data_IF_430492390838
#
_entry.id   IF_430492390838
#
_cell.length_a   1.000
_cell.length_b   1.000
_cell.length_c   1.000
_cell.angle_alpha   90.00
_cell.angle_beta   90.00
_cell.angle_gamma   90.00
#
_symmetry.space_group_name_H-M   'P 1'
#
loop_
_entity.id
_entity.type
_entity.pdbx_description
1 polymer ?
#
# COMPACT_ATOMS: atom_id res chain seq x y z
N UNK A 1 -8.20 -23.13 21.71
CA UNK A 1 -7.58 -21.65 21.27
C UNK A 1 -5.98 -22.03 21.53
N UNK A 2 -5.41 -22.97 22.46
CA UNK A 2 -4.48 -23.48 22.49
C UNK A 2 -3.58 -23.74 20.78
N UNK A 3 -4.34 -24.41 19.88
CA UNK A 3 -4.59 -24.60 18.68
C UNK A 3 -4.04 -23.40 18.04
N UNK A 4 -4.90 -22.88 18.04
CA UNK A 4 -4.97 -21.75 17.64
C UNK A 4 -3.44 -20.63 17.87
N UNK A 5 -2.77 -20.71 18.82
CA UNK A 5 -1.47 -20.06 19.68
C UNK A 5 -0.81 -20.77 18.65
N UNK A 6 -0.80 -22.22 18.60
CA UNK A 6 0.51 -22.69 17.86
C UNK A 6 1.05 -22.58 16.34
N UNK A 7 -0.43 -22.35 15.78
CA UNK A 7 -0.77 -22.13 14.18
C UNK A 7 -0.21 -20.34 14.23
N UNK A 8 -0.64 -19.47 14.80
CA UNK A 8 -0.11 -18.21 15.05
C UNK A 8 1.28 -18.43 15.30
N UNK A 9 1.91 -18.58 16.12
CA UNK A 9 3.46 -19.07 16.52
C UNK A 9 4.39 -19.57 15.44
N UNK A 10 3.76 -20.64 14.56
CA UNK A 10 4.03 -21.49 13.54
C UNK A 10 4.36 -20.52 12.36
N UNK A 11 3.20 -19.60 12.14
CA UNK A 11 2.90 -18.75 11.05
C UNK A 11 4.23 -17.29 11.24
N UNK A 12 4.73 -17.12 12.63
CA UNK A 12 6.01 -16.06 12.94
C UNK A 12 7.21 -16.88 11.85
N UNK A 13 7.18 -18.47 12.49
CA UNK A 13 8.68 -18.79 12.07
C UNK A 13 8.60 -19.38 10.64
N UNK A 14 7.36 -19.36 10.19
CA UNK A 14 7.43 -19.64 8.27
C UNK A 14 7.51 -17.90 7.62
N UNK A 15 7.53 -17.12 8.23
CA UNK A 15 7.23 -15.84 7.81
C UNK A 15 8.25 -14.81 7.99
N UNK A 16 9.15 -14.89 8.83
CA UNK A 16 9.93 -14.27 9.58
C UNK A 16 10.87 -14.84 9.81
N UNK A 17 12.04 -14.63 9.12
CA UNK A 17 13.58 -15.45 9.09
C UNK A 17 14.48 -14.87 9.96
N UNK A 18 14.23 -13.42 10.95
CA UNK A 18 14.80 -13.41 12.35
C UNK A 18 14.24 -14.23 13.23
N UNK A 19 12.94 -14.55 13.45
CA UNK A 19 12.52 -15.24 14.68
C UNK A 19 13.21 -16.73 14.72
N UNK A 20 14.15 -16.46 16.05
CA UNK A 20 15.33 -17.50 16.50
C UNK A 20 14.77 -18.82 17.28
N UNK A 21 13.38 -19.05 17.93
CA UNK A 21 13.05 -19.17 19.23
C UNK A 21 11.79 -19.07 19.42
N UNK A 22 10.95 -20.02 19.97
CA UNK A 22 9.36 -19.92 20.88
C UNK A 22 9.02 -19.30 21.62
N UNK A 23 10.29 -19.07 22.88
CA UNK A 23 9.80 -18.04 24.28
C UNK A 23 10.25 -16.47 23.38
N UNK A 24 11.58 -16.01 22.61
CA UNK A 24 11.12 -14.84 21.93
C UNK A 24 10.30 -14.51 21.04
N UNK A 25 9.63 -15.41 20.37
CA UNK A 25 8.28 -15.07 19.55
C UNK A 25 7.25 -14.74 20.61
N UNK A 26 7.28 -15.84 21.41
CA UNK A 26 6.23 -14.84 22.09
C UNK A 26 6.35 -14.24 23.27
N UNK A 27 7.60 -13.95 23.65
CA UNK A 27 7.59 -12.40 24.65
C UNK A 27 7.93 -11.15 24.07
N UNK A 28 8.76 -11.16 22.31
CA UNK A 28 8.91 -9.90 21.46
C UNK A 28 8.03 -9.92 20.57
N UNK A 29 7.11 -10.38 19.95
CA UNK A 29 6.21 -9.94 18.92
C UNK A 29 5.26 -9.41 19.51
N UNK A 30 5.10 -7.91 19.23
CA UNK A 30 3.98 -7.30 19.27
C UNK A 30 2.63 -7.49 18.51
N UNK A 31 3.06 -8.34 17.43
CA UNK A 31 1.92 -8.57 16.17
C UNK A 31 1.14 -9.41 16.73
N UNK A 32 1.82 -10.50 17.59
CA UNK A 32 1.24 -11.88 17.89
C UNK A 32 0.37 -11.59 19.23
N UNK A 33 0.82 -10.74 19.86
CA UNK A 33 0.04 -10.41 21.23
C UNK A 33 -0.79 -9.15 21.05
N UNK A 34 -1.13 -8.31 20.00
CA UNK A 34 -2.20 -7.78 19.58
C UNK A 34 -3.03 -8.76 19.00
N UNK A 35 -2.89 -9.74 18.29
CA UNK A 35 -3.61 -11.06 17.46
C UNK A 35 -4.09 -11.88 19.00
N UNK A 36 -3.83 -12.11 19.56
CA UNK A 36 -4.23 -12.84 21.07
C UNK A 36 -5.13 -11.83 21.75
N UNK A 37 -4.94 -10.64 21.97
CA UNK A 37 -5.67 -9.86 23.15
C UNK A 37 -6.97 -9.33 22.00
N UNK A 38 -6.68 -9.32 20.65
CA UNK A 38 -8.35 -9.02 19.88
C UNK A 38 -9.19 -10.43 20.15
N UNK A 39 -8.31 -11.38 20.12
CA UNK A 39 -9.29 -12.61 20.06
C UNK A 39 -10.01 -12.70 21.11
N UNK A 40 -9.47 -12.31 22.38
CA UNK A 40 -10.11 -12.41 24.08
C UNK A 40 -10.99 -11.10 23.41
N UNK A 41 -10.72 -9.82 22.84
CA UNK A 41 -11.63 -8.69 23.09
C UNK A 41 -12.81 -8.68 22.47
N UNK A 42 -12.52 -9.81 20.87
CA UNK A 42 -13.48 -10.38 19.87
C UNK A 42 -14.69 -10.85 20.92
N UNK A 43 -14.41 -11.99 21.37
CA UNK A 43 -14.86 -12.65 22.51
C UNK A 43 -15.84 -11.77 23.51
N UNK A 44 -15.27 -10.89 23.77
CA UNK A 44 -16.17 -10.31 25.24
C UNK A 44 -16.95 -9.38 24.09
N UNK A 45 -16.54 -8.78 22.74
CA UNK A 45 -17.36 -7.71 22.25
C UNK A 45 -18.49 -8.69 21.71
N UNK A 46 -18.53 -10.14 21.02
CA UNK A 46 -19.59 -10.89 20.72
C UNK A 46 -20.44 -11.00 21.76
N UNK A 47 -20.10 -11.19 22.91
CA UNK A 47 -21.33 -11.59 24.62
C UNK A 47 -21.80 -10.17 24.67
N UNK A 48 -22.01 -9.26 24.39
CA UNK A 48 -22.07 -7.95 24.34
C UNK A 48 -21.61 -6.74 25.86
N UNK A 49 -20.09 -7.15 26.25
CA UNK A 49 -19.55 -6.68 26.99
C UNK A 49 -18.81 -5.79 26.27
N UNK A 50 -19.55 -5.02 25.68
CA UNK A 50 -18.53 -3.75 24.69
C UNK A 50 -17.73 -3.04 25.31
N UNK A 51 -18.22 -2.19 26.54
CA UNK A 51 -17.11 -1.59 27.30
C UNK A 51 -15.37 -2.36 27.29
N UNK A 52 -16.05 -3.65 28.34
CA UNK A 52 -14.79 -4.53 28.48
C UNK A 52 -13.52 -4.66 27.11
N UNK A 53 -14.35 -4.90 25.97
CA UNK A 53 -13.54 -5.83 25.23
C UNK A 53 -12.98 -4.05 24.22
N UNK A 54 -13.45 -2.79 24.61
CA UNK A 54 -12.85 -1.54 24.00
C UNK A 54 -11.48 -1.53 25.20
N UNK A 55 -11.85 -1.14 26.60
CA UNK A 55 -10.69 -1.11 27.45
C UNK A 55 -9.52 -2.08 27.15
N UNK A 56 -9.36 -3.31 26.54
CA UNK A 56 -8.92 -4.71 26.21
C UNK A 56 -7.90 -4.19 25.31
N UNK A 57 -8.84 -3.70 24.11
CA UNK A 57 -8.08 -3.19 22.82
C UNK A 57 -7.82 -1.78 23.09
N UNK A 58 -8.08 -0.91 23.81
CA UNK A 58 -7.14 0.02 24.04
C UNK A 58 -5.87 -0.07 25.08
N UNK A 59 -5.91 -1.10 26.20
CA UNK A 59 -4.55 -1.63 26.60
C UNK A 59 -3.86 -2.54 25.71
N UNK A 60 -4.22 -3.45 25.11
CA UNK A 60 -3.44 -4.04 24.00
C UNK A 60 -2.60 -2.82 23.14
N UNK A 61 -3.40 -1.78 22.57
CA UNK A 61 -2.82 -0.63 21.75
C UNK A 61 -1.68 -0.52 22.66
N UNK A 62 -1.57 0.22 23.93
CA UNK A 62 -1.07 1.11 24.74
C UNK A 62 0.25 0.40 24.51
N UNK A 63 0.36 -1.37 24.96
CA UNK A 63 1.53 -2.18 24.96
C UNK A 63 2.41 -2.36 23.61
N UNK A 64 1.61 -2.94 22.60
CA UNK A 64 2.03 -3.15 21.12
C UNK A 64 1.87 -2.11 20.00
N UNK A 65 1.49 -0.83 20.06
CA UNK A 65 0.87 -0.33 18.90
C UNK A 65 0.26 0.10 17.90
N UNK A 66 -0.35 -0.98 18.34
CA UNK A 66 -1.40 -1.70 16.99
C UNK A 66 -2.91 -1.72 17.56
N UNK A 67 -3.75 -0.68 16.83
CA UNK A 67 -5.10 -0.91 16.70
C UNK A 67 -5.65 -1.91 16.22
N UNK A 68 -6.65 -2.78 16.88
CA UNK A 68 -7.78 -3.76 16.03
C UNK A 68 -8.91 -3.44 17.41
N UNK A 69 -9.49 -2.92 16.33
CA UNK A 69 -11.41 -3.19 16.78
C UNK A 69 -11.52 -4.00 17.25
N UNK A 70 -12.60 -4.19 18.23
CA UNK A 70 -12.66 -5.76 18.75
C UNK A 70 -13.50 -5.98 17.97
N UNK A 71 -14.64 -5.44 17.07
CA UNK A 71 -15.54 -5.95 15.95
C UNK A 71 -15.15 -6.33 14.65
N UNK A 72 -13.96 -6.60 14.72
CA UNK A 72 -13.26 -6.71 13.29
C UNK A 72 -12.98 -7.89 13.59
N UNK A 73 -13.28 -9.40 12.26
CA UNK A 73 -13.58 -10.42 12.03
C UNK A 73 -12.01 -10.86 11.67
N UNK A 74 -11.06 -11.90 12.52
CA UNK A 74 -9.54 -12.34 11.86
C UNK A 74 -9.49 -13.74 11.31
N UNK A 75 -9.41 -14.05 10.23
CA UNK A 75 -9.04 -15.80 10.12
C UNK A 75 -7.95 -16.58 11.02
N UNK A 76 -7.04 -17.46 10.68
CA UNK A 76 -6.06 -17.99 10.97
C UNK A 76 -4.65 -17.87 10.72
N UNK A 77 -3.60 -17.69 11.32
CA UNK A 77 -2.69 -17.84 10.96
C UNK A 77 -2.24 -15.95 10.39
N UNK A 78 -3.06 -15.48 11.36
CA UNK A 78 -3.30 -13.79 10.74
C UNK A 78 -1.38 -13.03 11.19
N UNK A 79 -0.57 -12.59 10.11
CA UNK A 79 0.66 -11.92 10.47
C UNK A 79 0.62 -10.79 10.61
N UNK A 80 1.55 -9.93 11.77
CA UNK A 80 1.41 -8.36 11.44
C UNK A 80 3.21 -8.52 12.12
N UNK A 81 3.72 -8.50 11.05
CA UNK A 81 4.92 -7.89 11.20
C UNK A 81 5.57 -6.17 11.39
N UNK A 82 6.38 -6.18 12.23
CA UNK A 82 6.92 -4.93 12.84
C UNK A 82 5.73 -4.48 14.08
N UNK A 83 3.94 -4.12 12.93
CA UNK A 83 2.91 -3.91 13.73
C UNK A 83 2.84 -2.32 13.92
N UNK A 84 3.79 -1.46 14.32
CA UNK A 84 3.86 -0.18 14.72
C UNK A 84 3.07 0.55 13.92
N UNK A 85 1.89 1.25 14.55
CA UNK A 85 1.02 1.96 13.43
C UNK A 85 -0.01 1.60 12.70
N UNK A 86 -0.56 -0.13 12.77
CA UNK A 86 -1.10 -0.55 12.49
C UNK A 86 -2.42 -0.30 12.66
N UNK A 87 -3.73 -0.17 12.52
CA UNK A 87 -4.71 0.59 12.04
C UNK A 87 -6.09 -0.34 11.73
N UNK A 88 -6.78 -1.28 12.76
CA UNK A 88 -8.07 -2.27 11.84
C UNK A 88 -9.00 -1.88 12.11
N UNK A 89 -9.93 -1.06 11.68
CA UNK A 89 -11.64 -0.91 11.63
C UNK A 89 -12.70 -1.97 11.93
N UNK A 90 -13.71 -1.41 12.60
CA UNK A 90 -14.91 -2.45 13.18
C UNK A 90 -15.39 -3.38 12.21
N UNK A 91 -15.97 -2.79 11.21
CA UNK A 91 -16.06 -3.63 10.13
C UNK A 91 -15.13 -4.47 8.96
N UNK A 92 -13.84 -4.03 9.39
CA UNK A 92 -13.23 -5.28 8.48
C UNK A 92 -13.30 -6.76 8.88
N UNK A 93 -13.05 -6.64 7.77
CA UNK A 93 -12.70 -8.69 7.45
C UNK A 93 -11.34 -8.71 7.30
N UNK A 94 -10.74 -9.49 7.58
CA UNK A 94 -9.71 -10.23 7.32
C UNK A 94 -9.54 -11.98 7.37
N UNK A 95 -9.36 -12.00 5.87
CA UNK A 95 -8.80 -13.94 5.44
C UNK A 95 -8.07 -14.50 6.25
N UNK A 96 -7.93 -15.87 5.88
CA UNK A 96 -6.97 -16.27 6.60
C UNK A 96 -5.75 -16.39 5.66
N UNK A 97 -4.53 -16.46 6.62
CA UNK A 97 -2.87 -16.33 5.98
C UNK A 97 -2.28 -14.89 5.66
N UNK A 98 -3.30 -13.98 6.21
CA UNK A 98 -2.97 -12.55 5.32
C UNK A 98 -2.15 -12.04 6.48
N UNK A 99 -1.16 -11.07 5.67
CA UNK A 99 0.28 -10.29 6.32
C UNK A 99 0.10 -8.80 6.12
N UNK A 100 0.13 -8.71 7.23
CA UNK A 100 0.09 -6.47 7.53
C UNK A 100 1.39 -6.74 7.82
N UNK A 101 2.21 -5.55 7.21
CA UNK A 101 3.50 -4.70 7.71
C UNK A 101 2.84 -3.41 9.10
N UNK A 102 3.60 -2.59 9.19
CA UNK A 102 4.13 -1.39 10.10
C UNK A 102 2.83 -0.46 9.25
N UNK A 103 2.17 0.79 9.97
CA UNK A 103 1.70 1.40 9.52
C UNK A 103 0.38 1.44 8.07
N UNK A 104 0.03 0.38 8.11
CA UNK A 104 -1.33 -0.32 7.61
C UNK A 104 -2.15 0.52 8.21
N UNK A 105 -3.31 0.75 7.73
CA UNK A 105 -4.57 1.09 7.71
C UNK A 105 -5.39 0.21 6.79
N UNK A 106 -6.64 -0.23 7.35
CA UNK A 106 -7.48 -0.74 6.87
C UNK A 106 -8.95 0.51 7.29
N UNK A 107 -9.18 1.22 6.94
CA UNK A 107 -9.99 2.53 7.32
C UNK A 107 -11.27 2.57 6.28
N UNK A 108 -12.54 3.20 7.48
CA UNK A 108 -13.14 3.61 6.74
C UNK A 108 -13.77 5.01 6.16
N UNK A 109 -14.50 5.15 4.71
CA UNK A 109 -14.68 6.62 4.23
C UNK A 109 -15.45 6.83 4.36
N UNK A 110 -16.50 6.16 5.38
CA UNK A 110 -18.45 7.14 5.63
C UNK A 110 -18.18 7.65 7.05
N UNK A 111 -18.97 7.91 7.27
CA UNK A 111 -19.69 8.30 8.77
C UNK A 111 -20.91 7.36 9.37
N UNK A 112 -21.47 6.71 8.24
CA UNK A 112 -22.71 5.92 8.50
C UNK A 112 -22.14 4.44 9.05
N UNK A 113 -23.53 4.33 9.87
CA UNK A 113 -23.08 3.00 10.68
C UNK A 113 -23.34 2.17 9.39
N UNK A 114 -22.53 0.71 9.30
CA UNK A 114 -22.42 -0.01 8.60
C UNK A 114 -21.15 -0.84 8.20
N UNK A 115 -21.32 -1.68 7.31
CA UNK A 115 -19.50 -1.98 6.61
C UNK A 115 -19.16 -0.94 5.94
N UNK A 116 -18.19 -0.66 6.14
CA UNK A 116 -17.31 0.52 5.60
C UNK A 116 -15.58 0.67 5.27
N UNK A 117 -15.46 -0.67 6.31
CA UNK A 117 -14.08 -1.42 5.94
C UNK A 117 -13.61 -2.33 5.35
N UNK A 118 -12.55 -2.43 5.09
CA UNK A 118 -12.01 -3.35 3.91
C UNK A 118 -12.29 -4.93 4.19
N UNK A 119 -12.53 -6.17 3.26
CA UNK A 119 -12.40 -7.39 2.97
C UNK A 119 -11.32 -8.09 2.61
N UNK A 120 -10.54 -8.61 3.34
CA UNK A 120 -9.04 -9.00 2.46
C UNK A 120 -9.65 -10.66 2.81
N UNK A 121 -9.14 -11.08 1.43
CA UNK A 121 -9.50 -12.30 1.04
C UNK A 121 -8.76 -13.35 1.78
N UNK A 122 -7.95 -14.80 1.32
CA UNK A 122 -6.83 -15.51 1.79
C UNK A 122 -6.25 -14.95 1.17
N UNK A 123 -4.72 -15.11 1.81
CA UNK A 123 -2.85 -15.04 1.56
C UNK A 123 -2.72 -13.37 1.04
N UNK A 124 -3.51 -12.39 1.50
CA UNK A 124 -3.30 -11.04 1.21
C UNK A 124 -2.00 -10.38 1.88
N UNK A 125 -1.45 -9.94 1.31
CA UNK A 125 -0.65 -9.35 1.62
C UNK A 125 -0.31 -7.86 1.65
N UNK A 126 -0.12 -7.00 2.57
CA UNK A 126 -0.59 -5.33 2.77
C UNK A 126 0.77 -4.78 3.30
N UNK A 127 1.85 -4.41 2.53
CA UNK A 127 3.12 -3.45 2.71
C UNK A 127 2.91 -2.44 3.66
N UNK A 128 3.91 -2.37 3.99
CA UNK A 128 4.28 -1.10 4.77
C UNK A 128 3.55 0.61 4.19
N UNK A 129 2.96 1.09 5.26
CA UNK A 129 2.70 2.22 5.63
C UNK A 129 0.81 2.24 4.73
N UNK A 130 1.02 1.05 4.17
CA UNK A 130 0.01 0.95 2.97
C UNK A 130 -1.64 1.12 3.30
N UNK A 131 -2.63 2.24 2.79
CA UNK A 131 -4.01 2.41 3.36
C UNK A 131 -4.64 1.86 2.68
N UNK A 132 -5.75 0.97 3.24
CA UNK A 132 -6.84 0.17 2.42
C UNK A 132 -8.53 1.42 3.10
N UNK A 133 -9.05 1.74 2.19
CA UNK A 133 -10.07 2.51 2.28
C UNK A 133 -10.97 2.24 1.61
N UNK A 134 -12.12 2.38 2.91
CA UNK A 134 -13.57 1.79 2.41
C UNK A 134 -14.26 0.12 2.32
N UNK A 135 -15.07 -0.07 2.00
CA UNK A 135 -16.02 -1.44 2.08
C UNK A 135 -15.90 -2.14 0.53
N UNK A 136 -14.30 -2.14 0.33
CA UNK A 136 -13.56 -2.81 -0.97
C UNK A 136 -12.95 -4.02 -0.56
N UNK A 137 -13.41 -4.71 -1.77
CA UNK A 137 -12.40 -6.29 -1.65
C UNK A 137 -11.45 -6.61 -1.97
N UNK A 138 -10.54 -7.06 -1.49
CA UNK A 138 -8.91 -7.51 -2.19
C UNK A 138 -9.34 -9.15 -2.17
N UNK A 139 -8.97 -9.33 -3.03
CA UNK A 139 -9.22 -10.52 -3.48
C UNK A 139 -8.14 -11.58 -3.02
N UNK A 140 -8.08 -12.98 -3.33
CA UNK A 140 -7.08 -13.80 -2.65
C UNK A 140 -5.99 -14.01 -3.09
N UNK A 141 -4.81 -14.33 -2.68
CA UNK A 141 -3.40 -13.81 -3.12
C UNK A 141 -2.58 -12.33 -3.76
N UNK A 142 -3.73 -11.39 -3.17
CA UNK A 142 -3.53 -10.28 -3.72
C UNK A 142 -2.36 -9.32 -3.06
N UNK A 143 -1.52 -8.26 -3.63
CA UNK A 143 -0.69 -7.66 -3.21
C UNK A 143 -1.18 -6.31 -2.79
N UNK A 144 -0.72 -5.63 -2.10
CA UNK A 144 -0.83 -3.99 -1.94
C UNK A 144 0.84 -3.90 -1.77
N UNK A 145 1.21 -3.09 -2.54
CA UNK A 145 2.55 -2.29 -2.31
C UNK A 145 2.60 -1.57 -1.20
N UNK A 146 3.58 -1.00 -0.64
CA UNK A 146 4.11 -0.10 0.09
C UNK A 146 3.86 1.07 0.12
N UNK A 147 3.16 1.99 1.03
CA UNK A 147 2.63 2.96 0.90
C UNK A 147 1.29 3.45 0.00
N UNK A 148 1.06 2.27 -0.89
CA UNK A 148 0.00 2.53 -1.65
C UNK A 148 -1.51 3.18 -0.96
N UNK A 149 -2.30 3.89 -1.41
CA UNK A 149 -3.62 4.19 -1.23
C UNK A 149 -4.86 3.82 -1.67
N UNK A 150 -5.43 2.29 -1.43
CA UNK A 150 -6.06 1.76 -2.14
C UNK A 150 -7.78 2.20 -2.28
N UNK A 151 -8.31 2.29 -3.01
CA UNK A 151 -10.12 3.36 -2.64
C UNK A 151 -10.25 2.56 -3.51
N UNK A 152 -10.44 1.32 -4.23
CA UNK A 152 -11.51 0.51 -5.40
C UNK A 152 -10.69 -1.22 -5.09
N UNK A 153 -11.56 -2.24 -5.11
CA UNK A 153 -11.21 -3.48 -4.96
C UNK A 153 -10.04 -3.98 -5.98
N UNK A 154 -9.77 -4.97 -5.35
CA UNK A 154 -8.48 -5.15 -6.24
C UNK A 154 -8.65 -7.10 -6.21
N UNK A 155 -8.46 -7.53 -8.03
CA UNK A 155 -8.68 -8.88 -8.12
C UNK A 155 -8.08 -10.04 -7.50
N UNK A 156 -8.44 -11.09 -7.61
CA UNK A 156 -7.25 -12.24 -6.31
C UNK A 156 -6.36 -12.39 -7.44
N UNK A 157 -5.39 -12.33 -6.63
CA UNK A 157 -3.58 -12.39 -7.15
C UNK A 157 -3.03 -11.23 -7.87
N UNK A 158 -3.75 -9.75 -7.80
CA UNK A 158 -3.33 -8.88 -8.62
C UNK A 158 -2.65 -7.78 -7.64
N UNK A 159 -1.83 -7.26 -7.83
CA UNK A 159 -0.79 -6.15 -7.22
C UNK A 159 -1.71 -4.83 -7.33
N UNK A 160 -1.70 -4.65 -6.44
CA UNK A 160 -1.99 -2.51 -6.36
C UNK A 160 -0.83 -1.62 -6.03
N UNK A 161 -0.56 -0.72 -6.34
CA UNK A 161 0.59 0.08 -5.84
C UNK A 161 0.04 1.60 -6.16
N UNK A 162 0.85 2.46 -5.53
CA UNK A 162 1.01 3.94 -5.88
C UNK A 162 0.03 4.31 -5.11
N UNK A 163 -0.24 5.90 -5.27
CA UNK A 163 -1.47 6.86 -4.71
C UNK A 163 -2.34 7.71 -5.75
N UNK A 164 -3.17 7.42 -6.02
CA UNK A 164 -4.28 6.54 -6.01
C UNK A 164 -3.60 5.06 -6.33
N UNK A 165 -4.19 4.26 -5.63
CA UNK A 165 -3.52 2.90 -5.94
C UNK A 165 -4.24 2.31 -7.52
N UNK A 166 -3.10 2.14 -8.25
CA UNK A 166 -3.79 1.17 -9.33
C UNK A 166 -2.91 -0.08 -9.87
N UNK A 167 -4.04 -0.93 -10.15
CA UNK A 167 -3.79 -2.59 -10.00
C UNK A 167 -2.75 -2.60 -11.40
N UNK A 168 -1.50 -3.56 -11.07
CA UNK A 168 -0.55 -3.33 -12.14
C UNK A 168 -1.64 -5.22 -12.37
N UNK A 169 -0.92 -5.06 -13.54
CA UNK A 169 -1.79 -6.72 -14.48
C UNK A 169 -0.23 -7.39 -14.37
N UNK A 170 -0.25 -8.39 -13.48
CA UNK A 170 1.21 -8.86 -13.73
C UNK A 170 1.48 -9.13 -15.53
N UNK A 171 2.55 -8.92 -15.86
CA UNK A 171 2.90 -8.78 -17.19
C UNK A 171 2.76 -10.69 -17.70
N UNK A 172 2.28 -11.19 -18.54
CA UNK A 172 2.14 -12.32 -18.84
C UNK A 172 3.24 -13.24 -19.82
N UNK A 173 4.15 -12.52 -19.66
CA UNK A 173 5.22 -12.73 -20.51
C UNK A 173 6.37 -14.17 -19.41
N UNK A 174 6.84 -14.61 -20.49
CA UNK A 174 7.58 -15.79 -19.85
C UNK A 174 8.76 -15.59 -18.81
N UNK A 175 9.01 -14.36 -19.02
CA UNK A 175 9.87 -13.85 -17.69
C UNK A 175 9.19 -13.28 -16.35
N UNK A 176 8.08 -13.67 -16.02
CA UNK A 176 7.15 -13.47 -15.10
C UNK A 176 7.13 -14.34 -14.51
N UNK A 177 6.75 -14.96 -15.32
CA UNK A 177 6.74 -16.99 -14.61
C UNK A 177 8.06 -16.94 -13.60
N UNK A 178 9.36 -16.80 -14.29
CA UNK A 178 10.58 -17.75 -13.98
C UNK A 178 10.74 -16.58 -12.23
N UNK A 179 10.36 -15.03 -13.12
CA UNK A 179 10.71 -14.41 -11.27
C UNK A 179 9.78 -14.95 -10.45
N UNK A 180 7.96 -15.00 -10.84
CA UNK A 180 7.12 -16.05 -9.60
C UNK A 180 7.40 -17.03 -9.26
N UNK A 181 7.96 -17.90 -9.75
CA UNK A 181 8.87 -19.10 -9.52
C UNK A 181 10.07 -19.13 -8.59
N UNK A 182 10.43 -18.14 -8.90
CA UNK A 182 12.13 -17.79 -8.24
C UNK A 182 11.78 -16.89 -6.93
N UNK A 183 10.53 -16.21 -6.66
CA UNK A 183 10.04 -15.68 -5.23
C UNK A 183 9.54 -16.48 -4.34
N UNK A 184 8.81 -17.49 -5.25
CA UNK A 184 8.59 -18.80 -4.45
C UNK A 184 9.70 -19.17 -3.86
N UNK A 185 10.60 -19.67 -4.28
CA UNK A 185 12.31 -20.54 -4.21
C UNK A 185 12.52 -19.89 -2.74
N UNK A 186 12.69 -18.10 -2.60
CA UNK A 186 13.05 -17.52 -1.68
C UNK A 186 11.94 -17.21 -0.67
N UNK A 187 11.25 -17.59 -0.82
CA UNK A 187 9.85 -17.17 0.55
C UNK A 187 10.14 -15.95 0.41
N UNK A 188 10.23 -14.96 -0.12
CA UNK A 188 10.78 -13.33 0.43
C UNK A 188 9.96 -12.32 -0.87
N UNK A 189 9.03 -11.92 -0.64
CA UNK A 189 8.65 -10.79 -1.48
C UNK A 189 8.71 -9.41 -0.60
N UNK A 190 9.49 -8.51 -0.76
CA UNK A 190 9.36 -7.39 -0.87
C UNK A 190 7.84 -6.40 -0.45
N UNK A 191 7.11 -6.68 0.52
CA UNK A 191 6.34 -5.14 0.84
C UNK A 191 5.20 -5.02 0.13
N UNK A 192 5.29 -6.47 -0.63
CA UNK A 192 4.23 -6.22 -1.93
C UNK A 192 4.56 -5.27 -3.48
N UNK A 193 6.12 -4.94 -3.64
CA UNK A 193 6.32 -4.65 -4.48
C UNK A 193 7.65 -5.48 -5.75
N UNK A 194 6.53 -5.84 -6.69
CA UNK A 194 7.85 -6.53 -7.97
C UNK A 194 8.72 -5.61 -8.18
N UNK A 195 9.99 -6.15 -7.32
CA UNK A 195 11.05 -5.25 -7.66
C UNK A 195 11.31 -4.69 -9.25
N UNK A 196 10.42 -4.77 -10.34
CA UNK A 196 10.46 -4.19 -11.43
C UNK A 196 9.04 -3.72 -12.03
N UNK A 197 8.09 -3.30 -10.89
CA UNK A 197 7.13 -2.33 -11.23
C UNK A 197 7.09 -1.55 -11.73
N UNK A 198 6.81 -1.04 -13.72
CA UNK A 198 7.10 0.18 -14.04
C UNK A 198 5.80 1.08 -13.77
N UNK A 199 6.56 2.29 -12.99
CA UNK A 199 5.85 3.05 -12.31
C UNK A 199 4.85 3.68 -13.62
N UNK A 200 3.71 3.45 -13.47
CA UNK A 200 2.48 3.86 -14.37
C UNK A 200 2.27 4.83 -14.59
N UNK A 201 2.91 6.05 -14.11
CA UNK A 201 2.86 7.50 -14.88
C UNK A 201 4.42 7.44 -15.31
N UNK A 202 5.34 7.10 -15.29
CA UNK A 202 6.54 7.15 -16.05
C UNK A 202 6.39 6.46 -17.62
N UNK A 203 5.83 5.54 -17.46
CA UNK A 203 4.98 4.84 -18.89
C UNK A 203 4.28 5.49 -19.19
N UNK A 204 3.01 6.06 -18.88
CA UNK A 204 2.52 7.15 -19.49
C UNK A 204 2.69 8.36 -19.98
N UNK A 205 3.95 8.73 -19.62
CA UNK A 205 4.60 10.47 -19.83
C UNK A 205 5.76 9.91 -21.23
N UNK A 206 6.04 8.77 -20.84
CA UNK A 206 7.10 8.05 -21.75
C UNK A 206 5.80 7.62 -23.45
N UNK A 207 4.83 7.13 -23.43
CA UNK A 207 3.63 6.89 -24.14
C UNK A 207 3.42 8.48 -25.08
N UNK A 208 2.77 9.32 -24.28
CA UNK A 208 2.68 10.63 -24.52
C UNK A 208 4.05 10.90 -24.81
N UNK A 209 5.30 10.91 -24.52
CA UNK A 209 6.26 11.51 -25.56
C UNK A 209 6.79 10.79 -26.86
N UNK A 210 6.56 9.65 -26.55
CA UNK A 210 6.77 8.82 -28.05
C UNK A 210 5.55 9.49 -29.44
N UNK A 211 3.95 9.27 -28.71
CA UNK A 211 3.12 10.29 -29.35
C UNK A 211 3.31 11.74 -30.12
N UNK A 212 3.90 12.28 -28.89
CA UNK A 212 4.16 13.77 -29.63
C UNK A 212 5.52 13.30 -30.61
N UNK A 213 6.46 12.75 -30.19
CA UNK A 213 7.67 12.73 -31.48
C UNK A 213 7.21 12.17 -33.05
N UNK A 214 5.98 11.23 -32.70
CA UNK A 214 5.40 10.76 -33.66
C UNK A 214 4.74 12.12 -34.62
N UNK A 215 4.26 12.76 -33.72
CA UNK A 215 2.90 13.93 -34.15
C UNK A 215 4.00 14.93 -35.35
N UNK A 216 5.13 15.13 -34.54
CA UNK A 216 6.23 15.79 -35.54
C UNK A 216 6.58 15.49 -36.23
N UNK A 217 6.94 14.00 -36.28
CA UNK A 217 7.58 13.87 -37.56
C UNK A 217 6.75 13.70 -38.89
N UNK A 218 5.30 13.85 -38.43
CA UNK A 218 4.01 13.40 -39.17
C UNK A 218 3.56 14.84 -39.56
N UNK A 219 3.80 15.85 -38.90
CA UNK A 219 3.79 17.57 -39.33
C UNK A 219 4.53 17.44 -40.00
N UNK A 220 5.75 17.58 -39.95
CA UNK A 220 6.97 17.61 -40.95
C UNK A 220 6.98 17.05 -42.07
N UNK A 221 6.78 16.08 -41.98
CA UNK A 221 6.60 15.10 -43.38
C UNK A 221 5.26 15.78 -44.31
N UNK A 222 4.02 16.14 -43.86
CA UNK A 222 3.29 16.94 -44.44
C UNK A 222 3.47 18.33 -44.43
N UNK A 223 3.91 19.28 -44.01
CA UNK A 223 4.78 20.50 -44.39
C UNK A 223 5.61 20.62 -45.72
N UNK A 224 6.65 19.52 -45.78
CA UNK A 224 7.72 19.28 -46.79
C UNK A 224 6.83 18.64 -48.04
N UNK A 225 5.59 18.27 -47.95
CA UNK A 225 4.79 17.76 -49.15
C UNK A 225 3.92 18.99 -49.65
N UNK A 226 3.61 19.61 -48.79
CA UNK A 226 2.54 21.14 -48.97
C UNK A 226 3.83 22.15 -49.57
N UNK A 227 4.73 22.10 -48.76
CA UNK A 227 6.13 22.95 -49.63
C UNK A 227 6.83 22.66 -50.85
N UNK A 228 6.90 21.27 -51.32
CA UNK A 228 7.03 20.61 -52.85
C UNK A 228 5.93 21.20 -53.72
N UNK A 229 4.31 21.66 -53.09
CA UNK A 229 3.66 21.75 -53.73
C UNK A 229 2.90 23.18 -53.95
N UNK A 230 3.36 23.68 -53.31
CA UNK A 230 3.87 25.52 -53.36
C UNK A 230 2.60 25.76 -52.50
N UNK A 231 1.84 25.06 -52.06
CA UNK A 231 1.16 25.55 -51.49
C UNK A 231 1.11 26.41 -49.99
N UNK A 232 1.90 25.96 -49.44
CA UNK A 232 2.86 27.25 -47.78
C UNK A 232 4.35 27.35 -48.07
N UNK A 233 4.80 28.22 -47.56
CA UNK A 233 6.63 28.54 -47.49
C UNK A 233 7.11 28.25 -46.42
N UNK A 234 7.92 27.83 -46.54
CA UNK A 234 9.20 27.04 -45.04
C UNK A 234 8.89 27.82 -43.97
N UNK A 235 8.53 26.64 -43.01
CA UNK A 235 8.46 27.16 -41.69
C UNK A 235 9.62 26.54 -40.93
N UNK A 236 9.90 28.32 -40.23
CA UNK A 236 11.21 28.05 -39.59
C UNK A 236 10.71 27.02 -38.01
N UNK A 237 10.80 26.22 -37.50
CA UNK A 237 11.08 25.40 -36.36
C UNK A 237 11.78 26.40 -35.47
N UNK A 238 10.93 26.60 -34.10
CA UNK A 238 11.72 27.27 -33.13
C UNK A 238 12.38 26.14 -32.49
N UNK A 239 13.64 26.44 -32.66
CA UNK A 239 14.86 25.44 -32.58
C UNK A 239 14.94 25.80 -30.66
N UNK A 240 14.23 24.88 -30.15
CA UNK A 240 15.60 23.93 -29.04
C UNK A 240 14.41 24.05 -27.50
N UNK A 241 13.44 22.85 -27.71
CA UNK A 241 13.11 22.83 -26.68
C UNK A 241 14.06 22.47 -25.27
N UNK A 242 15.57 22.02 -25.81
CA UNK A 242 16.81 22.04 -24.58
C UNK A 242 16.98 23.26 -23.86
N UNK A 243 16.70 24.31 -24.57
CA UNK A 243 16.99 25.70 -24.00
C UNK A 243 15.41 26.05 -23.09
N UNK A 244 14.60 25.42 -22.84
CA UNK A 244 13.51 25.37 -21.88
C UNK A 244 13.83 24.93 -20.85
N UNK A 245 13.92 25.68 -19.26
CA UNK A 245 14.46 25.51 -18.32
C UNK A 245 12.82 25.26 -17.65
N UNK A 246 12.75 24.28 -16.76
CA UNK A 246 11.42 23.77 -15.96
C UNK A 246 12.06 24.57 -14.96
N UNK A 247 10.98 25.94 -14.53
CA UNK A 247 11.21 26.34 -13.26
C UNK A 247 10.52 25.69 -12.58
N UNK A 248 11.35 24.86 -11.44
CA UNK A 248 10.52 24.18 -10.19
C UNK A 248 9.84 25.69 -9.10
N UNK A 249 8.67 25.22 -9.09
CA UNK A 249 8.17 26.35 -8.22
C UNK A 249 8.65 26.41 -7.09
N UNK A 250 9.83 27.16 -6.90
CA UNK A 250 9.75 27.58 -5.03
C UNK A 250 8.75 28.30 -4.44
N UNK A 251 8.14 27.97 -3.13
CA UNK A 251 7.37 28.22 -2.93
C UNK A 251 7.85 29.85 -2.28
N UNK A 252 6.83 30.37 -2.45
CA UNK A 252 7.07 32.16 -1.76
C UNK A 252 6.81 32.15 -0.76
N UNK A 253 8.19 32.90 -0.33
CA UNK A 253 8.28 33.88 1.13
C UNK A 253 7.55 33.42 2.28
N UNK A 254 7.83 32.32 3.02
CA UNK A 254 7.73 32.65 4.52
C UNK A 254 8.70 33.65 4.91
N UNK A 255 8.07 34.90 4.88
CA UNK A 255 9.30 36.17 5.35
C UNK A 255 8.65 35.82 7.05
N UNK A 256 9.78 35.38 7.74
CA UNK A 256 10.07 34.76 9.05
C UNK A 256 9.97 36.59 9.92
N UNK A 257 8.60 37.32 10.02
CA UNK A 257 8.49 38.46 10.63
C UNK A 257 7.92 37.70 12.07
N UNK A 258 9.21 38.13 12.87
CA UNK A 258 9.44 38.31 14.34
C UNK A 258 10.54 37.87 15.20
N UNK A 259 11.35 38.81 15.26
CA UNK A 259 12.46 38.61 16.29
C UNK A 259 12.39 39.74 16.71
N UNK A 260 12.17 39.79 18.00
CA UNK A 260 11.85 41.34 19.11
C UNK A 260 13.34 41.17 19.35
N UNK A 261 13.75 42.48 19.23
CA UNK A 261 15.05 43.14 19.66
C UNK A 261 15.19 43.04 20.93
N UNK A 262 15.80 42.58 21.69
CA UNK A 262 15.37 42.94 23.51
C UNK A 262 17.63 43.72 23.77
N UNK A 263 17.43 44.99 23.33
CA UNK A 263 18.35 45.10 23.80
C UNK A 263 18.49 45.42 25.34
N UNK A 264 19.83 45.08 25.98
CA UNK A 264 20.75 46.28 27.25
C UNK A 264 19.74 45.92 28.51
N UNK A 265 20.45 45.38 29.30
CA UNK A 265 21.19 45.99 30.20
C UNK A 265 22.19 44.69 30.69
#
# INVERSE_FOLDING_TARGET
>A
MLERLREDVGCVFERDPAARNAFEVLTTYPGLHAVMAHRVAHALWRRGLKWLARLLSNVARLFTGIEIHPGALIGRRFFIDHGMGVVIGETAVIGDDCTLYHGVTLGGTTWQKGKRHPTLGRDVVVGAGAKVLGPIEIGDGARIGSNAVVVKSVPPGATAVGVPGRIIEPDKDAASKRRADTAKRIGFDAYGATRDAPDPVANAINRMLDHIHHMDLRMEAMSQALEKRGIMHHFEHDADLDAMEIEVASRPDLQDSDSPKKSRA
#
